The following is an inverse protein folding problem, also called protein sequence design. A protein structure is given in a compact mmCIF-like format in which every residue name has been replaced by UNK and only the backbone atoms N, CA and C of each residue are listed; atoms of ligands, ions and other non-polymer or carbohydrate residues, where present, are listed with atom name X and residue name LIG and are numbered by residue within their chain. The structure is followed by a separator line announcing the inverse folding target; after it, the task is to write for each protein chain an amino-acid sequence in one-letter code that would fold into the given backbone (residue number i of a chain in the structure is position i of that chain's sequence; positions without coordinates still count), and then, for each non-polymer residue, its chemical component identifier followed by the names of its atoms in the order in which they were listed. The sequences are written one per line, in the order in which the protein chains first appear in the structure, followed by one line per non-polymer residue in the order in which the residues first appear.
data_IF_247373323893
#
_entry.id   IF_247373323893
#
_cell.length_a   1.000
_cell.length_b   1.000
_cell.length_c   1.000
_cell.angle_alpha   90.00
_cell.angle_beta   90.00
_cell.angle_gamma   90.00
#
_symmetry.space_group_name_H-M   'P 1'
#
loop_
_entity.id
_entity.type
_entity.pdbx_description
1 polymer ?
#
# COMPACT_ATOMS: atom_id res chain seq x y z
N UNK A 1 -9.19 -3.74 3.82
CA UNK A 1 -10.31 -4.13 4.60
C UNK A 1 -10.50 -4.43 6.22
N UNK A 2 -9.33 -3.76 6.56
CA UNK A 2 -9.39 -4.03 8.19
C UNK A 2 -10.52 -4.05 9.01
N UNK A 3 -11.05 -2.92 8.84
CA UNK A 3 -12.55 -3.28 9.59
C UNK A 3 -14.00 -4.00 8.95
N UNK A 4 -13.72 -4.46 7.48
CA UNK A 4 -14.67 -5.04 7.09
C UNK A 4 -14.42 -6.54 7.20
N UNK A 5 -13.17 -7.13 7.42
CA UNK A 5 -13.14 -8.40 7.55
C UNK A 5 -14.25 -8.83 8.48
N UNK A 6 -14.43 -8.40 9.33
CA UNK A 6 -15.57 -8.92 10.56
C UNK A 6 -17.01 -8.92 9.44
N UNK A 7 -17.56 -8.26 8.86
CA UNK A 7 -18.76 -7.86 8.28
C UNK A 7 -18.50 -9.29 6.79
N UNK A 8 -17.16 -9.60 6.64
CA UNK A 8 -17.00 -10.81 5.53
C UNK A 8 -16.92 -12.11 6.32
N UNK A 9 -16.97 -12.05 7.44
CA UNK A 9 -16.62 -12.95 8.26
C UNK A 9 -18.28 -13.31 8.61
N UNK A 10 -19.20 -12.49 8.47
CA UNK A 10 -20.90 -13.06 8.85
C UNK A 10 -21.16 -13.71 7.67
N UNK A 11 -20.96 -12.76 6.39
CA UNK A 11 -21.03 -13.43 5.46
C UNK A 11 -20.89 -15.27 4.83
N UNK A 12 -19.80 -15.36 5.05
CA UNK A 12 -19.15 -16.87 5.20
C UNK A 12 -20.34 -17.67 6.38
N UNK A 13 -19.83 -17.19 7.15
CA UNK A 13 -21.16 -17.91 8.34
C UNK A 13 -22.27 -17.97 7.58
N UNK A 14 -23.22 -17.02 7.55
CA UNK A 14 -24.32 -17.10 6.34
C UNK A 14 -24.14 -18.19 5.54
N UNK A 15 -23.17 -18.52 4.02
CA UNK A 15 -23.19 -19.20 3.42
C UNK A 15 -23.15 -20.42 4.26
N UNK A 16 -22.78 -20.48 5.11
CA UNK A 16 -22.46 -22.42 6.00
C UNK A 16 -23.74 -22.64 6.30
N UNK A 17 -24.50 -21.48 6.79
CA UNK A 17 -25.85 -21.75 7.01
C UNK A 17 -26.90 -22.35 5.65
N UNK A 18 -26.43 -21.85 5.06
CA UNK A 18 -27.47 -22.13 3.54
C UNK A 18 -27.33 -23.12 3.45
N UNK A 19 -25.94 -23.47 3.56
CA UNK A 19 -25.29 -24.95 3.15
C UNK A 19 -26.16 -26.32 3.98
N UNK A 20 -26.33 -25.83 4.74
CA UNK A 20 -26.43 -26.78 6.01
C UNK A 20 -28.48 -27.36 5.71
N UNK A 21 -29.07 -25.94 5.45
CA UNK A 21 -30.07 -25.62 5.32
C UNK A 21 -30.56 -26.50 3.93
N UNK A 22 -30.16 -26.04 2.70
CA UNK A 22 -29.82 -26.87 1.45
C UNK A 22 -29.78 -28.42 1.52
N UNK A 23 -28.95 -28.64 2.37
CA UNK A 23 -29.00 -29.88 2.92
C UNK A 23 -29.71 -31.10 3.37
N UNK A 24 -30.78 -30.34 4.46
CA UNK A 24 -31.96 -30.41 5.59
C UNK A 24 -32.88 -30.77 4.34
N UNK A 25 -32.93 -29.81 3.16
CA UNK A 25 -34.34 -29.86 2.80
C UNK A 25 -33.80 -31.16 1.28
N UNK A 26 -32.57 -31.39 1.14
CA UNK A 26 -32.60 -32.57 0.08
C UNK A 26 -32.80 -33.82 0.98
N UNK A 27 -32.17 -33.71 1.92
CA UNK A 27 -32.72 -35.16 2.67
C UNK A 27 -34.59 -35.33 2.93
N UNK A 28 -35.05 -33.95 3.26
CA UNK A 28 -36.56 -33.73 3.61
C UNK A 28 -37.52 -34.46 2.20
N UNK A 29 -36.65 -34.24 1.28
CA UNK A 29 -36.97 -34.32 -0.23
C UNK A 29 -36.82 -36.09 -0.30
N UNK A 30 -36.20 -36.50 0.40
CA UNK A 30 -36.31 -37.94 -0.31
C UNK A 30 -34.72 -38.74 -0.67
N UNK A 31 -33.45 -37.66 -0.71
CA UNK A 31 -32.17 -37.70 -0.59
C UNK A 31 -32.09 -38.77 -0.08
N UNK A 32 -30.48 -39.70 -0.63
CA UNK A 32 -29.50 -40.00 0.27
C UNK A 32 -28.75 -38.79 1.45
N UNK A 33 -29.36 -39.54 2.46
CA UNK A 33 -28.88 -39.09 3.70
C UNK A 33 -27.26 -39.00 3.83
N UNK A 34 -26.57 -39.73 3.36
CA UNK A 34 -25.31 -40.21 3.96
C UNK A 34 -23.99 -39.25 3.02
N UNK A 35 -24.57 -39.92 1.57
CA UNK A 35 -24.34 -38.70 0.17
C UNK A 35 -24.14 -37.32 0.04
N UNK A 36 -25.39 -37.01 0.86
CA UNK A 36 -25.72 -35.63 1.23
C UNK A 36 -24.71 -34.86 1.70
N UNK A 37 -24.77 -35.48 3.20
CA UNK A 37 -23.66 -35.40 4.22
C UNK A 37 -21.83 -35.34 3.81
N UNK A 38 -21.52 -36.02 3.03
CA UNK A 38 -20.42 -36.36 2.39
C UNK A 38 -20.17 -34.81 1.65
N UNK A 39 -21.36 -34.40 1.00
CA UNK A 39 -21.14 -33.54 -0.20
C UNK A 39 -20.95 -32.32 0.39
N UNK A 40 -21.54 -31.94 1.78
CA UNK A 40 -21.79 -31.02 2.83
C UNK A 40 -20.56 -30.67 3.47
N UNK A 41 -19.84 -31.66 4.26
CA UNK A 41 -18.97 -31.84 4.69
C UNK A 41 -17.99 -31.15 4.02
N UNK A 42 -18.00 -31.71 2.62
CA UNK A 42 -16.35 -31.08 1.63
C UNK A 42 -17.28 -29.19 1.27
N UNK A 43 -18.11 -29.20 1.58
CA UNK A 43 -19.08 -27.77 1.10
C UNK A 43 -18.22 -26.96 2.27
N UNK A 44 -18.40 -27.52 3.10
CA UNK A 44 -18.21 -26.48 4.36
C UNK A 44 -16.45 -26.30 4.90
N UNK A 45 -15.52 -27.50 3.99
CA UNK A 45 -14.20 -27.22 4.06
C UNK A 45 -13.75 -26.48 3.13
N UNK A 46 -14.52 -26.39 2.19
CA UNK A 46 -13.91 -24.96 0.82
C UNK A 46 -14.45 -23.67 1.53
N UNK A 47 -15.28 -23.60 2.17
CA UNK A 47 -15.89 -22.45 2.80
C UNK A 47 -15.04 -22.11 3.60
N UNK A 48 -14.05 -22.92 4.58
CA UNK A 48 -13.73 -22.29 5.99
C UNK A 48 -12.12 -21.99 5.15
N UNK A 49 -11.36 -22.97 4.07
CA UNK A 49 -10.59 -22.46 3.34
C UNK A 49 -10.63 -21.25 2.67
N UNK A 50 -11.62 -21.14 1.79
CA UNK A 50 -11.78 -19.63 1.14
C UNK A 50 -11.63 -18.83 2.48
N UNK A 51 -12.32 -18.69 3.04
CA UNK A 51 -12.17 -17.55 4.03
C UNK A 51 -10.97 -17.08 4.72
N UNK A 52 -10.25 -18.72 5.24
CA UNK A 52 -8.78 -18.23 5.63
C UNK A 52 -7.98 -17.66 4.49
N UNK A 53 -7.98 -17.94 3.12
CA UNK A 53 -7.60 -17.13 1.93
C UNK A 53 -7.85 -15.78 1.64
N UNK A 54 -9.07 -15.27 2.09
CA UNK A 54 -9.60 -13.85 2.11
C UNK A 54 -8.64 -13.32 3.40
N UNK A 55 -9.23 -14.12 4.49
CA UNK A 55 -8.56 -13.15 5.29
C UNK A 55 -6.88 -13.19 5.11
N UNK A 56 -6.32 -14.15 4.96
CA UNK A 56 -4.44 -13.57 4.53
C UNK A 56 -4.24 -12.48 3.74
N UNK A 57 -5.17 -12.46 2.56
CA UNK A 57 -5.25 -11.53 1.36
C UNK A 57 -5.46 -10.32 2.30
N UNK A 58 -6.39 -10.08 3.26
CA UNK A 58 -6.72 -8.82 3.47
C UNK A 58 -5.05 -8.49 4.81
N UNK A 59 -4.52 -8.87 4.98
CA UNK A 59 -3.42 -8.64 5.74
C UNK A 59 -2.46 -8.22 4.50
N UNK A 60 -2.32 -8.57 3.41
CA UNK A 60 -1.26 -8.07 1.68
C UNK A 60 0.30 -8.30 2.47
N UNK A 61 0.32 -7.71 1.24
CA UNK A 61 2.18 -8.25 1.17
C UNK A 61 2.90 -7.22 0.38
N UNK A 62 3.99 -7.51 -0.07
CA UNK A 62 4.68 -6.56 -1.28
C UNK A 62 4.29 -7.00 -2.21
N UNK A 63 4.07 -8.30 -3.22
CA UNK A 63 3.48 -8.58 -4.17
C UNK A 63 2.38 -9.44 -3.56
N UNK A 64 1.25 -9.51 -4.85
CA UNK A 64 0.22 -10.61 -5.09
C UNK A 64 0.23 -11.56 -6.15
N UNK A 65 0.63 -12.29 -6.34
CA UNK A 65 0.60 -13.53 -7.59
C UNK A 65 -0.92 -13.01 -8.46
N UNK A 66 -0.76 -13.26 -9.74
CA UNK A 66 -2.12 -13.09 -10.60
C UNK A 66 -2.94 -14.19 -10.30
N UNK A 67 -2.38 -15.47 -9.87
CA UNK A 67 -3.32 -16.91 -9.44
C UNK A 67 -4.24 -16.21 -8.19
N UNK A 68 -3.21 -15.45 -7.25
CA UNK A 68 -4.45 -15.53 -6.01
C UNK A 68 -5.23 -14.04 -6.57
N UNK A 69 -5.13 -13.32 -7.08
CA UNK A 69 -6.08 -12.41 -7.77
C UNK A 69 -7.64 -13.22 -8.04
N UNK A 70 -7.32 -14.21 -9.19
CA UNK A 70 -7.99 -15.02 -9.66
C UNK A 70 -8.82 -15.47 -8.57
N UNK A 71 -8.34 -16.05 -7.70
CA UNK A 71 -9.22 -16.69 -6.70
C UNK A 71 -9.92 -15.96 -5.89
N UNK A 72 -9.22 -14.61 -5.48
CA UNK A 72 -10.06 -14.07 -4.37
C UNK A 72 -12.00 -13.11 -5.56
N UNK A 73 -11.55 -13.33 -6.92
CA UNK A 73 -12.44 -12.92 -7.73
C UNK A 73 -13.34 -14.30 -7.98
N UNK A 74 -13.09 -15.48 -8.14
CA UNK A 74 -13.92 -16.65 -7.87
C UNK A 74 -14.51 -16.43 -6.21
N UNK A 75 -13.62 -16.66 -5.17
CA UNK A 75 -14.70 -16.66 -3.89
C UNK A 75 -15.37 -15.15 -3.75
N UNK A 76 -15.02 -14.17 -4.47
CA UNK A 76 -16.43 -12.96 -4.49
C UNK A 76 -17.24 -13.28 -4.92
N UNK A 77 -17.26 -13.82 -6.06
CA UNK A 77 -18.72 -14.98 -6.77
C UNK A 77 -20.02 -15.24 -6.60
N UNK A 78 -19.22 -16.30 -5.05
CA UNK A 78 -20.16 -16.99 -4.27
C UNK A 78 -21.33 -16.29 -3.79
N UNK A 79 -22.54 -16.80 -4.11
CA UNK A 79 -23.42 -15.56 -3.68
C UNK A 79 -24.47 -16.28 -2.37
N UNK A 80 -24.68 -15.24 -1.71
CA UNK A 80 -25.35 -15.11 -0.51
C UNK A 80 -26.70 -14.51 -0.11
N UNK A 81 -27.68 -14.57 0.51
CA UNK A 81 -28.93 -14.23 0.29
C UNK A 81 -29.13 -12.90 1.82
N UNK A 82 -29.45 -11.51 1.24
CA UNK A 82 -29.44 -10.42 2.38
C UNK A 82 -31.38 -10.32 2.46
N UNK A 83 -31.75 -10.58 3.80
CA UNK A 83 -33.18 -10.66 3.80
C UNK A 83 -33.42 -8.74 4.44
N UNK A 84 -32.23 -8.43 4.96
CA UNK A 84 -32.68 -6.94 5.60
C UNK A 84 -32.05 -5.82 4.92
N UNK A 85 -32.73 -4.56 5.15
CA UNK A 85 -32.51 -3.89 4.24
C UNK A 85 -30.92 -2.85 4.59
N UNK A 86 -29.93 -2.72 3.36
CA UNK A 86 -28.92 -2.38 4.15
C UNK A 86 -28.34 -0.57 4.24
N UNK A 87 -29.73 -0.60 4.18
CA UNK A 87 -29.92 0.91 4.07
C UNK A 87 -30.08 2.00 5.64
N UNK A 88 -30.71 1.42 6.66
CA UNK A 88 -30.79 1.26 7.67
C UNK A 88 -29.94 1.96 8.77
N UNK A 89 -29.48 2.74 9.57
CA UNK A 89 -28.64 2.97 10.21
C UNK A 89 -27.60 3.56 9.66
N UNK A 90 -27.50 3.59 8.10
CA UNK A 90 -25.85 4.52 7.94
C UNK A 90 -26.11 6.06 7.83
N UNK A 91 -25.02 6.44 7.90
CA UNK A 91 -24.68 8.10 8.15
C UNK A 91 -25.53 9.25 7.01
N UNK A 92 -25.67 10.05 6.92
CA UNK A 92 -26.55 10.64 5.76
C UNK A 92 -25.62 11.02 4.43
N UNK A 93 -24.12 10.67 4.61
CA UNK A 93 -23.33 10.61 3.47
C UNK A 93 -23.54 9.39 3.20
N UNK A 94 -23.28 8.57 3.95
CA UNK A 94 -23.35 6.91 2.97
C UNK A 94 -24.57 6.91 2.92
N UNK A 95 -25.72 7.33 3.09
CA UNK A 95 -27.28 6.86 2.60
C UNK A 95 -27.60 7.77 1.08
N UNK A 96 -26.95 9.11 1.52
CA UNK A 96 -26.41 9.58 0.15
C UNK A 96 -26.16 8.65 -1.03
N UNK A 97 -24.87 8.10 -0.96
CA UNK A 97 -24.25 7.62 -1.77
C UNK A 97 -24.63 5.68 -2.02
N UNK A 98 -25.23 5.50 -1.55
CA UNK A 98 -26.16 3.83 -1.84
C UNK A 98 -27.52 4.18 -2.33
N UNK A 99 -27.78 5.72 -2.53
CA UNK A 99 -29.25 6.05 -2.86
C UNK A 99 -29.03 6.80 -4.34
N UNK A 100 -27.61 6.39 -4.42
CA UNK A 100 -27.69 6.73 -6.67
C UNK A 100 -28.30 5.45 -7.39
N UNK A 101 -28.61 4.27 -6.47
CA UNK A 101 -29.13 3.50 -7.22
C UNK A 101 -30.59 3.13 -6.30
N UNK A 102 -31.41 2.38 -7.00
CA UNK A 102 -33.12 1.91 -6.53
C UNK A 102 -32.46 0.88 -5.61
N UNK A 103 -33.13 1.16 -4.38
CA UNK A 103 -33.13 -0.31 -3.56
C UNK A 103 -33.73 -1.26 -3.59
N UNK A 104 -32.74 -2.83 -3.87
CA UNK A 104 -33.49 -4.11 -4.74
C UNK A 104 -34.75 -4.49 -3.91
N UNK A 105 -34.95 -5.00 -4.04
CA UNK A 105 -36.35 -5.99 -3.56
C UNK A 105 -35.98 -7.03 -2.96
N UNK A 106 -36.49 -7.08 -1.59
CA UNK A 106 -35.72 -8.12 -0.70
C UNK A 106 -36.89 -9.65 -0.72
N UNK A 107 -36.54 -10.47 -0.19
CA UNK A 107 -34.84 -11.11 -0.51
C UNK A 107 -33.60 -10.82 -1.58
N UNK A 108 -32.51 -10.42 -1.67
CA UNK A 108 -31.80 -10.02 -2.64
C UNK A 108 -30.80 -11.01 -2.35
N UNK A 109 -30.19 -11.89 -4.12
CA UNK A 109 -29.32 -12.61 -3.83
C UNK A 109 -27.77 -11.39 -3.99
N UNK A 110 -26.59 -11.35 -3.26
CA UNK A 110 -25.59 -10.81 -3.34
C UNK A 110 -24.25 -11.53 -3.99
N UNK A 111 -22.96 -10.68 -3.96
CA UNK A 111 -21.95 -11.09 -4.06
C UNK A 111 -21.23 -11.39 -2.87
N UNK A 112 -20.92 -12.56 -2.43
CA UNK A 112 -19.98 -12.56 -1.26
C UNK A 112 -18.99 -11.38 -1.17
N UNK A 113 -17.96 -11.11 -1.89
CA UNK A 113 -17.27 -9.84 -2.10
C UNK A 113 -18.07 -9.29 -3.15
N UNK A 114 -17.88 -7.79 -3.26
CA UNK A 114 -18.38 -7.03 -3.90
C UNK A 114 -17.91 -5.78 -3.84
N UNK A 115 -17.28 -4.92 -5.27
CA UNK A 115 -17.09 -3.73 -5.60
C UNK A 115 -18.23 -2.93 -5.81
N UNK A 116 -18.99 -2.06 -5.29
CA UNK A 116 -20.29 -1.62 -4.95
C UNK A 116 -20.14 -0.59 -5.69
N UNK A 117 -21.11 0.39 -6.14
CA UNK A 117 -21.08 1.49 -6.80
C UNK A 117 -20.94 2.60 -5.37
N UNK A 118 -21.56 2.16 -4.79
CA UNK A 118 -21.11 3.18 -3.04
C UNK A 118 -20.02 2.81 -2.14
N UNK A 119 -19.50 2.17 -2.58
CA UNK A 119 -17.80 2.03 -2.17
C UNK A 119 -17.02 3.18 -2.95
N UNK A 120 -17.32 4.17 -4.12
CA UNK A 120 -16.30 4.94 -4.34
C UNK A 120 -16.84 6.39 -3.99
N UNK A 121 -15.92 7.08 -3.44
CA UNK A 121 -16.30 8.20 -3.19
C UNK A 121 -15.17 9.39 -4.34
N UNK A 122 -16.22 10.18 -4.73
CA UNK A 122 -15.90 10.71 -5.87
C UNK A 122 -14.99 11.94 -5.34
N UNK A 123 -14.03 12.78 -6.00
CA UNK A 123 -13.33 13.77 -6.06
C UNK A 123 -14.43 14.80 -5.97
N UNK A 124 -15.08 15.93 -5.43
CA UNK A 124 -15.98 16.68 -5.68
C UNK A 124 -15.42 17.84 -6.25
N UNK A 125 -14.00 18.28 -6.11
CA UNK A 125 -12.90 19.45 -6.58
C UNK A 125 -11.69 18.48 -7.07
N UNK A 126 -11.44 19.27 -8.14
CA UNK A 126 -9.93 19.46 -8.51
C UNK A 126 -8.97 20.19 -7.46
N UNK A 127 -8.01 19.26 -6.99
CA UNK A 127 -7.33 19.76 -5.81
C UNK A 127 -6.62 21.00 -6.59
N UNK A 128 -6.50 22.34 -6.25
CA UNK A 128 -5.68 23.04 -6.95
C UNK A 128 -4.14 22.91 -7.34
N UNK A 129 -3.84 21.76 -6.00
CA UNK A 129 -2.59 21.53 -6.19
C UNK A 129 -1.85 20.60 -7.59
N UNK A 130 -3.14 19.68 -7.92
CA UNK A 130 -3.34 19.30 -9.17
C UNK A 130 -3.36 19.96 -10.54
N UNK A 131 -3.86 20.83 -10.73
CA UNK A 131 -3.61 21.86 -11.96
C UNK A 131 -2.41 21.72 -12.23
N UNK A 132 -2.73 22.11 -13.77
CA UNK A 132 -1.67 22.09 -15.04
C UNK A 132 -0.82 23.40 -15.13
N UNK A 133 -1.41 24.69 -14.19
CA UNK A 133 -0.73 25.80 -13.78
C UNK A 133 -0.50 25.91 -12.08
N UNK A 134 -0.47 25.10 -11.37
CA UNK A 134 -0.22 24.81 -9.87
C UNK A 134 0.78 25.85 -9.46
N UNK A 135 1.15 26.60 -9.38
CA UNK A 135 1.76 28.08 -8.85
C UNK A 135 3.70 27.18 -7.85
N UNK A 136 3.28 26.02 -7.51
CA UNK A 136 4.58 25.07 -7.09
C UNK A 136 4.98 24.28 -8.13
N UNK A 137 4.42 24.32 -9.14
CA UNK A 137 5.27 23.26 -9.78
C UNK A 137 4.66 21.97 -9.52
N UNK A 138 3.99 21.50 -9.02
CA UNK A 138 3.51 20.09 -9.06
C UNK A 138 3.30 19.15 -9.83
N UNK A 139 3.87 18.11 -10.49
CA UNK A 139 3.18 17.00 -11.26
C UNK A 139 2.88 15.32 -10.70
N UNK A 140 2.20 15.55 -9.36
CA UNK A 140 1.32 14.48 -9.04
C UNK A 140 0.36 13.97 -10.24
N UNK A 141 0.74 12.77 -10.31
CA UNK A 141 -1.00 12.10 -10.70
C UNK A 141 -1.90 11.70 -9.98
N UNK A 142 -3.08 12.49 -10.59
CA UNK A 142 -4.39 12.46 -9.40
C UNK A 142 -5.31 11.30 -9.83
N UNK A 143 -5.25 10.49 -8.89
CA UNK A 143 -6.13 9.02 -9.05
C UNK A 143 -7.90 9.79 -9.54
N UNK A 144 -8.60 9.25 -10.07
CA UNK A 144 -10.06 9.59 -10.34
C UNK A 144 -11.02 9.58 -9.48
N UNK A 145 -10.83 9.01 -8.08
CA UNK A 145 -11.64 8.59 -6.86
C UNK A 145 -10.75 9.38 -5.91
N UNK A 146 -11.30 9.95 -4.57
CA UNK A 146 -10.90 10.15 -3.53
C UNK A 146 -10.58 8.85 -2.96
N UNK A 147 -11.59 7.98 -2.55
CA UNK A 147 -11.29 7.05 -2.01
C UNK A 147 -12.44 5.52 -3.10
N UNK A 148 -11.28 4.76 -3.12
CA UNK A 148 -12.45 3.70 -3.80
C UNK A 148 -11.92 2.43 -2.34
N UNK A 149 -13.42 2.32 -2.06
CA UNK A 149 -13.57 1.17 -0.85
C UNK A 149 -14.48 -0.15 -1.33
N UNK A 150 -14.20 -0.48 -2.60
CA UNK A 150 -14.35 -1.20 -3.03
C UNK A 150 -13.54 -2.77 -2.78
N UNK A 151 -13.99 -3.95 -1.98
CA UNK A 151 -13.71 -5.46 -1.04
C UNK A 151 -12.68 -6.08 -2.53
N UNK A 152 -13.20 -6.47 -3.58
CA UNK A 152 -12.21 -7.02 -4.70
C UNK A 152 -11.27 -6.06 -4.86
N UNK A 153 -11.57 -4.97 -4.98
CA UNK A 153 -10.58 -3.94 -5.45
C UNK A 153 -9.11 -3.70 -4.06
N UNK A 154 -9.51 -3.55 -3.22
CA UNK A 154 -8.84 -3.66 -2.05
C UNK A 154 -8.03 -4.73 -1.70
N UNK A 155 -8.71 -5.98 -2.02
CA UNK A 155 -8.24 -7.19 -1.83
C UNK A 155 -6.91 -7.99 -2.81
N UNK A 156 -7.23 -7.06 -4.09
CA UNK A 156 -6.40 -7.53 -5.44
C UNK A 156 -5.48 -6.50 -5.69
N UNK A 157 -5.02 -5.76 -4.48
CA UNK A 157 -3.75 -5.14 -4.50
C UNK A 157 -2.52 -5.15 -5.21
N UNK A 158 -2.25 -5.23 -6.40
CA UNK A 158 -1.06 -6.41 -7.22
C UNK A 158 0.42 -6.10 -6.47
N UNK A 159 0.53 -4.68 -5.81
CA UNK A 159 2.36 -4.23 -5.41
C UNK A 159 1.86 -2.98 -3.70
N UNK A 160 2.49 -3.94 -2.71
CA UNK A 160 2.65 -3.65 -1.20
C UNK A 160 0.70 -3.71 -1.05
N UNK A 161 0.61 -2.70 -0.18
CA UNK A 161 -0.70 -2.20 1.00
C UNK A 161 -1.64 -1.58 0.18
N UNK A 162 -1.43 -0.54 0.10
CA UNK A 162 -2.30 0.65 -0.40
C UNK A 162 -2.84 0.54 -1.60
N UNK A 163 -4.02 1.02 -2.09
CA UNK A 163 -4.74 1.44 -3.39
C UNK A 163 -3.97 2.95 -3.82
N UNK A 164 -4.24 3.39 -4.87
CA UNK A 164 -3.60 4.42 -5.67
C UNK A 164 -4.21 5.86 -5.08
N UNK A 165 -5.27 6.07 -4.57
CA UNK A 165 -6.15 6.90 -3.61
C UNK A 165 -5.56 6.96 -2.62
N UNK A 166 -5.03 6.12 -1.56
CA UNK A 166 -4.27 5.83 -0.82
C UNK A 166 -2.82 6.39 -0.69
N UNK A 167 -2.21 5.89 -1.65
CA UNK A 167 -0.94 5.81 -2.06
C UNK A 167 -0.73 7.61 -2.36
N UNK A 168 -1.76 7.99 -3.05
CA UNK A 168 -2.09 9.43 -3.37
C UNK A 168 -2.05 10.19 -2.28
N UNK A 169 -2.91 10.01 -0.95
CA UNK A 169 -3.14 10.45 -0.14
C UNK A 169 -1.72 10.49 1.10
N UNK A 170 -0.89 9.67 0.91
CA UNK A 170 0.49 10.01 1.72
C UNK A 170 1.14 10.25 0.81
N UNK A 171 1.75 10.37 -0.63
CA UNK A 171 2.30 11.52 -1.42
C UNK A 171 1.88 12.87 -1.28
N UNK A 172 0.61 12.55 -1.03
CA UNK A 172 0.37 14.60 -0.64
C UNK A 172 0.84 15.25 0.59
N UNK A 173 1.41 14.69 1.63
CA UNK A 173 1.95 15.40 2.99
C UNK A 173 2.88 16.17 2.61
N UNK A 174 3.94 15.29 1.34
CA UNK A 174 4.76 16.89 0.97
C UNK A 174 4.36 17.79 0.23
N UNK A 175 3.54 17.95 -0.49
CA UNK A 175 2.74 18.59 -0.81
C UNK A 175 2.47 19.78 -0.14
N UNK A 176 1.59 19.27 0.69
CA UNK A 176 0.92 20.41 2.18
C UNK A 176 2.55 20.61 2.78
N UNK A 177 3.29 19.73 2.95
CA UNK A 177 4.94 20.00 3.57
C UNK A 177 5.50 21.59 3.05
N UNK A 178 5.38 21.82 1.54
CA UNK A 178 5.96 22.64 0.86
C UNK A 178 5.17 24.05 0.95
N UNK A 179 3.85 23.67 0.71
CA UNK A 179 2.70 25.25 0.66
C UNK A 179 2.99 25.79 2.07
N UNK A 180 2.74 24.65 3.31
CA UNK A 180 3.19 25.47 4.67
C UNK A 180 4.54 26.36 5.02
N UNK A 181 5.26 25.34 4.66
CA UNK A 181 6.49 25.97 5.14
C UNK A 181 6.83 27.15 3.99
N UNK A 182 6.36 27.32 2.81
CA UNK A 182 6.53 28.21 2.04
C UNK A 182 5.59 29.15 2.09
N UNK A 183 4.97 29.46 3.04
CA UNK A 183 4.03 30.34 3.77
C UNK A 183 4.65 30.56 5.09
N UNK A 184 6.03 30.47 5.38
CA UNK A 184 6.63 30.31 6.78
C UNK A 184 7.45 31.68 6.64
N UNK A 185 7.43 33.38 7.23
CA UNK A 185 8.54 34.07 6.94
C UNK A 185 9.70 33.74 7.40
N UNK A 186 10.47 32.54 6.32
CA UNK A 186 12.16 31.80 6.55
C UNK A 186 13.23 33.54 7.01
N UNK A 187 14.25 33.77 8.25
CA UNK A 187 15.41 34.60 7.78
C UNK A 187 15.80 33.88 6.21
N UNK A 188 16.69 35.06 6.07
CA UNK A 188 17.59 34.36 4.72
C UNK A 188 18.55 33.23 4.50
N UNK A 189 18.92 33.01 5.40
CA UNK A 189 19.63 31.81 6.09
C UNK A 189 19.07 30.55 5.86
N UNK A 190 18.04 30.59 6.38
CA UNK A 190 16.69 29.65 6.08
C UNK A 190 15.87 28.93 4.80
N UNK A 191 16.04 30.48 4.18
CA UNK A 191 14.91 30.23 2.85
C UNK A 191 14.92 29.42 2.11
N UNK A 192 16.03 28.22 2.14
CA UNK A 192 15.75 27.05 1.08
C UNK A 192 15.61 25.94 2.00
N UNK A 193 14.92 26.10 3.02
CA UNK A 193 14.44 24.99 3.80
C UNK A 193 13.06 24.46 3.47
N UNK A 194 11.94 25.00 2.60
CA UNK A 194 11.05 24.59 1.65
C UNK A 194 11.83 23.36 0.77
N UNK A 195 13.09 24.01 -0.31
CA UNK A 195 13.41 23.15 -0.91
C UNK A 195 14.29 21.62 -0.70
N UNK A 196 14.22 22.05 0.29
CA UNK A 196 15.58 20.91 1.25
C UNK A 196 14.36 19.72 1.65
N UNK A 197 13.55 20.02 2.45
CA UNK A 197 12.43 19.43 2.85
C UNK A 197 11.47 18.73 1.96
N UNK A 198 11.28 19.74 1.02
CA UNK A 198 10.07 19.42 -0.24
C UNK A 198 11.01 18.25 -1.30
N UNK A 199 12.71 18.08 -1.32
CA UNK A 199 12.99 17.37 -2.49
C UNK A 199 13.37 15.87 -2.08
N UNK A 200 12.97 15.47 -0.87
CA UNK A 200 13.59 13.65 -0.24
C UNK A 200 12.85 12.85 -0.87
N UNK A 201 11.64 13.07 -1.61
CA UNK A 201 10.64 12.12 -1.97
C UNK A 201 11.04 11.96 -3.90
N UNK A 202 12.11 13.54 -4.48
CA UNK A 202 12.39 12.99 -5.83
C UNK A 202 13.22 12.07 -6.02
N UNK A 203 13.66 11.55 -7.18
CA UNK A 203 14.70 10.86 -7.70
C UNK A 203 15.52 11.38 -8.78
N UNK A 204 16.74 10.70 -8.75
CA UNK A 204 17.75 11.19 -9.91
C UNK A 204 17.47 11.29 -11.01
N UNK A 205 16.50 10.36 -11.62
CA UNK A 205 16.27 10.06 -12.87
C UNK A 205 15.03 10.91 -13.18
N UNK A 206 14.20 11.57 -12.22
CA UNK A 206 12.63 12.63 -12.64
C UNK A 206 11.55 11.96 -12.51
N UNK A 207 11.76 10.37 -11.85
CA UNK A 207 10.58 9.52 -11.70
C UNK A 207 9.88 9.80 -10.23
N UNK A 208 10.49 10.57 -9.65
CA UNK A 208 10.02 10.88 -8.01
C UNK A 208 8.49 11.93 -8.27
N UNK A 209 8.40 12.68 -6.84
CA UNK A 209 7.59 13.45 -6.18
C UNK A 209 7.93 14.51 -5.25
N UNK A 210 6.92 15.79 -5.82
CA UNK A 210 6.31 15.84 -5.72
C UNK A 210 6.60 17.17 -7.53
N UNK A 211 7.56 17.28 -7.76
CA UNK A 211 7.79 17.98 -9.20
C UNK A 211 8.61 17.42 -10.06
N UNK A 212 8.50 16.16 -9.90
CA UNK A 212 9.48 15.29 -10.99
C UNK A 212 10.90 15.94 -11.12
N UNK A 213 11.58 16.42 -9.89
CA UNK A 213 12.95 17.06 -10.21
C UNK A 213 14.06 15.77 -10.90
N UNK A 214 14.96 16.19 -12.06
CA UNK A 214 15.90 15.48 -11.91
C UNK A 214 17.30 15.70 -11.16
N UNK A 215 18.22 14.67 -11.07
CA UNK A 215 19.29 14.73 -9.85
C UNK A 215 19.77 16.90 -9.84
N UNK A 216 20.41 17.10 -11.20
CA UNK A 216 20.34 18.40 -11.16
C UNK A 216 19.79 19.38 -11.29
N UNK A 217 18.87 19.13 -10.70
CA UNK A 217 17.26 20.40 -10.05
C UNK A 217 17.56 20.59 -8.49
N UNK A 218 18.12 19.11 -8.13
CA UNK A 218 18.08 19.22 -6.59
C UNK A 218 19.12 19.33 -5.95
N UNK A 219 19.12 19.97 -4.89
CA UNK A 219 20.83 20.38 -3.98
C UNK A 219 21.13 19.30 -3.37
N UNK A 220 22.14 19.49 -2.65
CA UNK A 220 22.79 18.29 -2.09
C UNK A 220 22.12 18.12 -0.78
N UNK A 221 21.73 18.97 -0.02
CA UNK A 221 20.92 18.97 1.15
C UNK A 221 19.63 18.03 0.72
N UNK A 222 19.15 18.66 -0.51
CA UNK A 222 17.73 17.41 0.03
C UNK A 222 18.00 15.82 -1.11
N UNK A 223 19.06 15.94 -1.80
CA UNK A 223 19.55 14.73 -1.99
C UNK A 223 19.96 13.91 -0.81
N UNK A 224 20.95 14.33 0.17
CA UNK A 224 21.06 13.71 1.48
C UNK A 224 19.69 13.50 2.08
N UNK A 225 18.91 14.19 2.44
CA UNK A 225 17.81 13.97 3.05
C UNK A 225 16.88 12.67 2.27
N UNK A 226 16.89 12.62 1.60
CA UNK A 226 16.71 11.46 0.40
C UNK A 226 17.48 10.02 1.13
N UNK A 227 18.30 10.16 0.90
CA UNK A 227 19.26 9.01 2.05
C UNK A 227 18.97 8.82 3.33
N UNK A 228 19.01 9.44 3.98
CA UNK A 228 18.28 9.58 5.52
C UNK A 228 17.19 9.28 5.18
N UNK A 229 16.08 9.57 4.75
CA UNK A 229 14.60 9.05 5.16
C UNK A 229 14.73 7.69 4.63
N UNK A 230 14.85 7.42 3.82
CA UNK A 230 15.27 6.07 3.24
C UNK A 230 15.43 4.76 3.93
N UNK A 231 16.96 5.23 4.26
CA UNK A 231 17.86 4.28 5.64
C UNK A 231 16.58 4.43 6.90
N UNK A 232 16.37 5.41 7.15
CA UNK A 232 15.10 5.58 8.50
C UNK A 232 14.24 4.46 8.02
N UNK A 233 13.24 4.66 6.90
CA UNK A 233 12.07 3.78 6.39
C UNK A 233 11.92 2.53 6.23
N UNK A 234 14.04 2.13 6.11
CA UNK A 234 14.06 0.72 5.85
C UNK A 234 14.39 -0.43 7.51
N UNK A 235 14.99 0.54 8.16
CA UNK A 235 15.62 0.43 9.67
C UNK A 235 14.52 0.33 10.63
N UNK A 236 13.38 1.13 10.98
CA UNK A 236 11.95 1.72 11.31
C UNK A 236 11.39 -0.07 11.96
N UNK A 237 11.71 0.68 13.37
CA UNK A 237 10.90 -1.17 14.03
C UNK A 237 9.50 -0.63 14.91
N UNK A 238 8.57 0.46 14.34
CA UNK A 238 7.73 0.86 14.64
C UNK A 238 6.46 0.80 13.68
N UNK A 239 6.73 -0.47 12.92
CA UNK A 239 5.62 -0.83 11.84
C UNK A 239 4.91 -2.07 11.90
N UNK A 240 3.82 -2.03 12.54
CA UNK A 240 2.86 -3.23 13.09
C UNK A 240 2.91 -4.30 12.17
N UNK A 241 2.87 -3.93 10.89
CA UNK A 241 2.64 -5.41 9.30
C UNK A 241 4.07 -5.89 9.10
N UNK A 242 5.58 -5.19 9.55
CA UNK A 242 6.23 -5.80 9.07
C UNK A 242 7.56 -5.87 10.09
N UNK A 243 7.87 -6.38 9.90
CA UNK A 243 9.48 -6.73 10.90
C UNK A 243 10.70 -6.36 10.01
N UNK A 244 11.29 -5.13 11.10
CA UNK A 244 12.48 -4.38 10.99
C UNK A 244 13.66 -4.95 10.40
N UNK A 245 14.08 -4.30 8.92
CA UNK A 245 15.17 -5.06 8.22
C UNK A 245 16.21 -5.19 9.13
N UNK A 246 16.98 -5.99 8.86
CA UNK A 246 18.43 -5.83 9.17
C UNK A 246 19.08 -5.18 8.49
N UNK A 247 20.55 -4.29 9.12
CA UNK A 247 21.29 -3.46 8.47
C UNK A 247 22.03 -3.69 7.21
N UNK A 248 22.34 -4.70 6.63
CA UNK A 248 22.48 -5.28 6.05
C UNK A 248 21.96 -5.49 5.07
N UNK A 249 20.44 -5.93 5.11
CA UNK A 249 19.72 -6.06 4.29
C UNK A 249 19.31 -4.29 4.13
N UNK A 250 18.94 -3.39 4.69
CA UNK A 250 18.70 -2.28 4.54
C UNK A 250 19.67 -1.11 3.24
N UNK A 251 20.73 -2.03 3.68
CA UNK A 251 21.81 -1.27 2.90
C UNK A 251 22.24 -1.65 1.44
N UNK A 252 21.96 -3.22 1.80
CA UNK A 252 21.91 -3.80 0.39
C UNK A 252 20.35 -3.24 -0.56
N UNK A 253 19.29 -3.10 -0.53
CA UNK A 253 18.06 -1.90 -0.61
C UNK A 253 18.66 -0.83 -1.17
N UNK A 254 19.26 -0.50 -0.66
CA UNK A 254 19.97 1.01 -1.18
C UNK A 254 20.66 1.03 -2.40
N UNK A 255 21.31 0.13 -2.36
CA UNK A 255 22.73 -0.59 -3.66
C UNK A 255 21.82 -0.60 -4.92
N UNK A 256 20.49 -1.04 -4.59
CA UNK A 256 19.77 -1.63 -5.94
C UNK A 256 18.91 0.05 -5.94
N UNK A 257 18.32 0.65 -5.31
CA UNK A 257 18.12 2.37 -5.12
C UNK A 257 19.45 3.04 -6.19
N UNK A 258 20.19 2.94 -5.84
CA UNK A 258 21.38 3.71 -6.58
C UNK A 258 21.30 3.26 -7.68
N UNK A 259 21.60 1.60 -8.12
CA UNK A 259 21.43 1.02 -9.59
C UNK A 259 20.52 1.54 -10.50
N UNK A 260 18.97 1.80 -10.15
CA UNK A 260 17.86 2.28 -10.04
C UNK A 260 18.03 3.78 -10.54
N UNK A 261 19.09 4.54 -10.05
CA UNK A 261 18.89 6.36 -9.95
C UNK A 261 17.85 6.77 -9.56
N UNK A 262 17.49 6.16 -8.18
CA UNK A 262 16.47 6.29 -7.09
C UNK A 262 17.16 7.59 -6.41
N UNK A 263 18.65 7.11 -5.78
CA UNK A 263 19.14 8.02 -5.16
C UNK A 263 20.64 7.80 -5.47
N UNK A 264 21.27 9.80 -5.07
CA UNK A 264 22.36 9.81 -5.71
C UNK A 264 23.88 9.02 -4.94
N UNK A 265 24.26 8.55 -5.89
CA UNK A 265 25.19 7.43 -6.33
C UNK A 265 26.65 7.67 -5.25
N UNK A 266 26.86 9.23 -5.47
CA UNK A 266 28.51 9.72 -5.07
C UNK A 266 28.03 10.01 -3.28
N UNK A 267 26.82 10.26 -3.28
CA UNK A 267 26.11 10.66 -1.69
C UNK A 267 26.26 9.24 -0.84
N UNK A 268 25.65 8.24 -1.50
CA UNK A 268 25.35 6.95 -0.65
C UNK A 268 26.64 6.57 -1.03
N UNK A 269 27.80 6.78 -1.58
CA UNK A 269 28.98 5.93 -1.19
C UNK A 269 29.53 7.11 0.07
N UNK A 270 29.78 8.61 0.21
CA UNK A 270 29.89 9.08 1.32
C UNK A 270 29.24 8.50 2.37
N UNK A 271 28.35 8.08 2.55
CA UNK A 271 26.71 7.61 3.65
C UNK A 271 27.90 6.49 4.00
N UNK A 272 27.99 5.44 2.94
CA UNK A 272 28.66 4.55 3.69
C UNK A 272 30.62 4.09 3.94
N UNK A 273 31.37 5.38 3.28
CA UNK A 273 32.49 5.52 3.64
C UNK A 273 32.77 6.10 4.71
N UNK A 274 32.33 7.17 5.33
CA UNK A 274 32.00 8.07 6.41
C UNK A 274 31.77 7.12 7.89
N UNK A 275 31.02 6.22 7.50
CA UNK A 275 30.52 5.11 8.65
C UNK A 275 29.07 5.84 9.58
N UNK A 276 28.78 7.11 9.08
CA UNK A 276 27.39 7.51 9.60
C UNK A 276 26.18 6.39 9.88
N UNK A 277 25.87 5.83 8.59
CA UNK A 277 25.23 4.47 8.70
C UNK A 277 25.25 4.05 10.15
N UNK A 278 26.42 3.47 10.31
CA UNK A 278 26.67 2.40 11.09
C UNK A 278 26.72 3.10 12.91
N UNK A 279 27.19 4.61 12.74
CA UNK A 279 27.07 5.21 13.96
C UNK A 279 25.40 5.29 14.18
N UNK A 280 24.47 5.77 13.28
CA UNK A 280 22.93 5.64 13.55
C UNK A 280 22.79 4.37 13.76
N UNK A 281 22.95 3.33 13.17
CA UNK A 281 22.44 1.95 13.41
C UNK A 281 22.88 1.59 15.02
N UNK A 282 23.90 1.70 15.31
CA UNK A 282 24.62 1.59 16.51
C UNK A 282 23.65 2.01 17.60
N UNK A 283 23.27 3.67 17.31
CA UNK A 283 22.30 3.81 18.62
C UNK A 283 20.76 3.75 18.58
N UNK A 284 20.26 3.45 17.12
CA UNK A 284 18.96 3.26 17.17
C UNK A 284 18.27 2.41 17.37
N UNK A 285 19.39 1.96 16.23
CA UNK A 285 18.15 -0.11 16.02
C UNK A 285 18.29 -1.02 17.15
N UNK A 286 17.45 -1.47 16.84
CA UNK A 286 17.53 -3.04 17.91
C UNK A 286 18.47 -3.40 17.81
N UNK A 287 19.12 -4.40 18.85
CA UNK A 287 20.06 -5.31 18.87
C UNK A 287 20.12 -6.24 17.42
N UNK A 288 18.90 -7.18 17.24
CA UNK A 288 18.62 -8.35 16.22
C UNK A 288 18.68 -7.52 15.05
N UNK A 289 18.56 -6.21 14.34
CA UNK A 289 18.86 -5.30 13.26
C UNK A 289 20.28 -5.55 13.21
N UNK A 290 21.14 -5.46 14.17
CA UNK A 290 22.45 -4.95 13.98
C UNK A 290 23.08 -6.48 13.20
N UNK A 291 24.18 -6.25 12.10
CA UNK A 291 24.29 -7.58 11.47
C UNK A 291 25.60 -6.48 10.58
N UNK A 292 26.53 -7.72 10.50
CA UNK A 292 27.97 -7.03 9.20
C UNK A 292 27.75 -6.22 8.21
N UNK A 293 27.87 -5.28 7.78
CA UNK A 293 28.03 -4.66 6.39
C UNK A 293 29.34 -4.71 6.02
N UNK A 294 29.42 -5.70 5.06
CA UNK A 294 30.85 -5.48 3.95
C UNK A 294 30.11 -4.58 2.54
N UNK A 295 31.08 -3.00 3.23
CA UNK A 295 31.05 -2.00 2.46
C UNK A 295 31.32 -2.08 1.15
N UNK A 296 32.71 -2.64 0.83
CA UNK A 296 33.37 -2.75 -0.47
C UNK A 296 32.64 -3.47 -1.15
N UNK A 297 31.71 -4.55 -1.00
CA UNK A 297 30.74 -4.63 -2.12
C UNK A 297 29.90 -3.75 -2.99
N UNK A 298 29.90 -2.67 -2.27
CA UNK A 298 28.56 -1.31 -3.10
C UNK A 298 29.62 -0.30 -3.32
N UNK A 299 31.02 -0.23 -3.37
CA UNK A 299 31.60 0.80 -3.68
C UNK A 299 31.71 0.65 -4.93
N UNK A 300 32.42 1.83 -5.88
CA UNK A 300 33.18 1.50 -7.53
C UNK A 300 34.73 0.39 -7.06
N UNK A 301 34.84 -0.29 -7.71
CA UNK A 301 36.06 -1.27 -7.75
C UNK A 301 37.44 0.13 -7.96
N UNK A 302 38.22 0.10 -6.77
CA UNK A 302 39.30 0.70 -7.00
C UNK A 302 40.24 0.15 -8.63
N UNK A 303 40.23 1.03 -9.62
CA UNK A 303 40.83 0.78 -11.09
C UNK A 303 42.46 0.79 -10.35
N UNK A 304 43.07 -0.28 -10.27
CA UNK A 304 44.67 -0.78 -10.49
C UNK A 304 45.12 0.92 -10.91
N UNK A 305 45.42 1.72 -10.41
CA UNK A 305 46.43 2.31 -11.02
C UNK A 305 47.55 2.06 -11.71
N UNK A 306 47.59 2.03 -12.48
CA UNK A 306 48.92 0.57 -13.85
C UNK A 306 50.08 1.32 -12.93
N UNK A 307 50.78 0.21 -12.60
CA UNK A 307 52.24 1.07 -12.07
C UNK A 307 52.74 1.32 -13.96
N UNK A 308 52.96 2.59 -14.43
CA UNK A 308 53.45 2.45 -15.11
C UNK A 308 55.22 2.38 -15.31
N UNK A 309 55.44 1.57 -16.07
CA UNK A 309 56.90 0.94 -16.34
C UNK A 309 57.71 2.00 -16.76
N UNK A 310 58.52 2.73 -16.08
CA UNK A 310 59.61 3.29 -16.43
C UNK A 310 61.02 2.71 -17.07
#
# INVERSE_FOLDING_TARGET
IYNRIHEILNRFEIVKRDRVIDYLKAVIDGGDAETLRAELETQLAQIDDDYAFIAESNVGGEFMAPERVERVKQIADIKWTRTLSDRIGLSHEELKRIEREPEPALPVQENLLSDRYDHVIYRENKEQTAADDNPWGFKLDVPEHLYNLGEVYNLCIARGTLTEEERFKINDHIVQTIIMLEALPFPKDLARVPEFAGGHHEKMDGTGYPKKLNKDDMSVPARIMAIADIFEALTAADRPYKAPKKLSDSVKIMSFMKKDAHIDDQLFELFLTSGVYKEYAERFLLPEQLDKVDVSQYLPKQEEAGAGDD
#
